data_IF_521337599357
#
_entry.id   IF_521337599357
#
_cell.length_a   1.000
_cell.length_b   1.000
_cell.length_c   1.000
_cell.angle_alpha   90.00
_cell.angle_beta   90.00
_cell.angle_gamma   90.00
#
_symmetry.space_group_name_H-M   'P 1'
#
loop_
_entity.id
_entity.type
_entity.pdbx_description
1 polymer ?
#
# COMPACT_ATOMS: atom_id res chain seq x y z
N UNK A 1 6.31 -12.33 -24.14
CA UNK A 1 6.37 -13.11 -22.57
C UNK A 1 7.55 -12.40 -22.09
N UNK A 2 8.63 -11.52 -22.50
CA UNK A 2 9.41 -10.14 -21.39
C UNK A 2 8.92 -9.83 -20.48
N UNK A 3 7.29 -9.27 -20.82
CA UNK A 3 6.97 -7.97 -20.14
C UNK A 3 5.77 -8.77 -19.10
N UNK A 4 5.81 -10.20 -19.12
CA UNK A 4 5.17 -10.90 -17.61
C UNK A 4 6.43 -10.95 -16.72
N UNK A 5 7.69 -11.42 -17.34
CA UNK A 5 8.81 -11.49 -16.08
C UNK A 5 9.06 -10.11 -15.76
N UNK A 6 9.13 -8.94 -15.93
CA UNK A 6 8.90 -7.59 -15.97
C UNK A 6 7.70 -7.02 -14.63
N UNK A 7 6.48 -7.68 -14.63
CA UNK A 7 5.63 -7.44 -14.03
C UNK A 7 5.01 -7.48 -12.64
N UNK A 8 5.67 -6.90 -11.51
CA UNK A 8 5.74 -7.60 -10.26
C UNK A 8 4.09 -7.46 -9.90
N UNK A 9 3.41 -8.55 -9.50
CA UNK A 9 1.79 -8.36 -9.54
C UNK A 9 1.77 -7.55 -8.08
N UNK A 10 2.87 -8.03 -6.92
CA UNK A 10 2.81 -7.38 -5.83
C UNK A 10 3.09 -5.97 -5.73
N UNK A 11 3.72 -5.51 -6.47
CA UNK A 11 3.92 -3.92 -6.57
C UNK A 11 2.43 -3.39 -7.26
N UNK A 12 1.88 -3.55 -8.00
CA UNK A 12 0.39 -3.54 -8.44
C UNK A 12 -0.63 -3.30 -7.36
N UNK A 13 -0.52 -4.44 -7.03
CA UNK A 13 -1.83 -4.36 -5.96
C UNK A 13 -1.52 -3.34 -4.76
N UNK A 14 -0.44 -3.33 -4.07
CA UNK A 14 -0.08 -2.33 -2.91
C UNK A 14 -0.07 -1.14 -3.62
N UNK A 15 -0.06 -0.77 -4.52
CA UNK A 15 0.52 0.56 -5.20
C UNK A 15 -1.18 1.33 -5.35
N UNK A 16 -2.17 0.45 -5.93
CA UNK A 16 -3.67 0.28 -5.68
C UNK A 16 -4.06 0.53 -4.24
N UNK A 17 -3.77 -0.54 -3.58
CA UNK A 17 -3.98 0.14 -1.75
C UNK A 17 -3.83 1.31 -0.94
N UNK A 18 -2.50 1.48 -1.48
CA UNK A 18 -1.84 3.04 -1.12
C UNK A 18 -2.69 4.62 -1.80
N UNK A 19 -2.98 4.35 -3.10
CA UNK A 19 -4.01 5.08 -3.71
C UNK A 19 -5.43 5.54 -3.13
N UNK A 20 -6.14 4.33 -3.01
CA UNK A 20 -7.53 4.40 -2.79
C UNK A 20 -7.20 4.63 -1.07
N UNK A 21 -6.29 3.94 0.05
CA UNK A 21 -6.29 4.60 1.21
C UNK A 21 -6.00 6.52 1.08
N UNK A 22 -4.83 6.83 0.54
CA UNK A 22 -4.72 8.46 0.08
C UNK A 22 -6.02 9.20 0.24
N UNK A 23 -7.26 8.29 -0.59
CA UNK A 23 -8.38 9.21 -0.88
C UNK A 23 -8.79 9.41 0.08
N UNK A 24 -9.04 7.82 0.97
CA UNK A 24 -9.89 7.83 2.49
C UNK A 24 -9.19 8.63 3.52
N UNK A 25 -7.82 8.51 3.43
CA UNK A 25 -7.22 9.71 4.69
C UNK A 25 -7.60 11.62 4.26
N UNK A 26 -7.36 11.45 2.66
CA UNK A 26 -7.42 12.97 2.47
C UNK A 26 -8.86 13.45 2.73
N UNK A 27 -9.98 12.30 2.70
CA UNK A 27 -11.06 12.58 3.47
C UNK A 27 -11.52 13.18 4.57
N UNK A 28 -10.33 12.61 5.56
CA UNK A 28 -10.84 13.03 6.65
C UNK A 28 -10.22 13.81 7.16
N UNK A 29 -9.97 15.20 6.67
CA UNK A 29 -9.76 16.85 6.85
C UNK A 29 -10.98 17.40 7.32
N UNK A 30 -11.94 16.73 6.16
CA UNK A 30 -12.79 17.41 6.72
C UNK A 30 -14.00 16.88 8.13
N UNK A 31 -13.62 15.97 8.08
CA UNK A 31 -14.17 14.61 9.59
C UNK A 31 -13.24 15.24 10.94
N UNK A 32 -12.40 15.59 10.55
CA UNK A 32 -11.31 16.33 11.73
C UNK A 32 -11.70 17.49 11.99
N UNK A 33 -12.11 18.65 11.10
CA UNK A 33 -12.60 20.10 11.34
C UNK A 33 -13.82 19.64 11.47
N UNK A 34 -15.01 19.41 11.12
CA UNK A 34 -16.10 19.65 11.49
C UNK A 34 -16.80 18.61 12.29
N UNK A 35 -15.89 17.33 12.86
CA UNK A 35 -16.89 16.59 13.68
C UNK A 35 -15.80 16.38 14.88
N UNK A 36 -14.82 16.60 14.57
CA UNK A 36 -13.70 16.69 15.73
C UNK A 36 -13.21 17.81 16.18
N UNK A 37 -13.61 18.71 15.75
CA UNK A 37 -13.35 20.43 16.27
C UNK A 37 -11.66 20.79 16.45
N UNK A 38 -10.85 19.70 15.24
CA UNK A 38 -9.79 20.17 15.26
C UNK A 38 -9.37 21.01 14.14
N UNK A 39 -8.20 22.07 14.89
CA UNK A 39 -7.94 23.18 14.13
C UNK A 39 -7.19 23.00 12.20
N UNK A 40 -8.24 23.84 11.51
CA UNK A 40 -7.86 23.41 10.17
C UNK A 40 -6.07 23.07 9.41
N UNK A 41 -5.28 23.68 10.19
CA UNK A 41 -3.73 23.80 10.21
C UNK A 41 -3.24 22.13 10.06
N UNK A 42 -4.13 21.78 11.81
CA UNK A 42 -3.66 20.26 11.74
C UNK A 42 -4.60 19.32 11.31
N UNK A 43 -5.31 19.43 10.86
CA UNK A 43 -6.74 18.39 10.46
C UNK A 43 -6.03 18.72 8.71
N UNK A 44 -5.58 19.54 8.14
CA UNK A 44 -4.70 19.16 6.52
C UNK A 44 -3.53 18.73 6.53
N UNK A 45 -2.82 19.39 7.90
CA UNK A 45 -1.74 18.26 8.31
C UNK A 45 -1.20 16.84 8.32
N UNK A 46 -2.56 16.67 8.94
CA UNK A 46 -3.02 15.16 9.28
C UNK A 46 -3.53 14.51 7.67
N UNK A 47 -4.72 14.82 7.56
CA UNK A 47 -5.15 14.50 6.17
C UNK A 47 -4.35 14.34 4.97
N UNK A 48 -4.28 15.24 4.61
CA UNK A 48 -3.17 15.42 3.29
C UNK A 48 -2.06 15.13 3.28
N UNK A 49 -1.15 15.61 4.87
CA UNK A 49 0.14 15.30 4.57
C UNK A 49 -0.14 13.82 4.63
N UNK A 50 -0.62 12.89 5.58
CA UNK A 50 -0.76 11.01 4.93
C UNK A 50 -1.61 11.06 3.81
N UNK A 51 -1.88 11.29 3.02
CA UNK A 51 -2.62 11.35 1.71
C UNK A 51 -1.54 11.43 0.77
N UNK A 52 -0.56 12.44 0.63
CA UNK A 52 0.86 12.54 -0.13
C UNK A 52 1.19 11.62 0.36
N UNK A 53 1.63 11.06 1.82
CA UNK A 53 2.66 9.78 2.09
C UNK A 53 2.47 8.79 1.34
N UNK A 54 0.95 8.51 1.35
CA UNK A 54 0.42 7.35 0.53
C UNK A 54 1.05 7.34 -0.59
N UNK A 55 0.70 8.33 -1.67
CA UNK A 55 0.74 8.27 -2.90
C UNK A 55 2.37 8.32 -3.49
N UNK A 56 3.25 9.02 -2.34
CA UNK A 56 4.63 8.98 -2.52
C UNK A 56 5.34 7.39 -2.24
N UNK A 57 4.65 6.71 -1.11
CA UNK A 57 4.76 5.38 -1.02
C UNK A 57 4.63 4.41 -1.78
N UNK A 58 3.35 4.90 -3.01
CA UNK A 58 2.95 3.96 -3.83
C UNK A 58 3.79 3.92 -5.15
N UNK A 59 4.66 5.04 -5.27
CA UNK A 59 5.20 5.35 -6.23
C UNK A 59 7.08 4.85 -6.00
N UNK A 60 7.11 4.27 -4.43
CA UNK A 60 8.80 3.87 -4.12
C UNK A 60 8.65 2.52 -3.82
N UNK A 61 7.31 1.98 -3.98
CA UNK A 61 7.02 0.72 -3.71
C UNK A 61 8.24 -0.39 -4.81
N UNK A 62 8.87 0.06 -5.70
CA UNK A 62 10.16 -0.63 -6.54
C UNK A 62 11.29 -0.75 -5.47
N UNK A 63 11.13 -0.10 -4.28
CA UNK A 63 12.31 -0.45 -3.23
C UNK A 63 11.51 -1.21 -1.96
N UNK A 64 12.33 -2.31 -1.62
CA UNK A 64 11.62 -3.30 -0.34
C UNK A 64 11.38 -2.79 0.76
N UNK A 65 12.29 -1.52 1.69
CA UNK A 65 11.78 -0.92 2.59
C UNK A 65 10.32 -0.28 2.65
N UNK A 66 9.83 0.31 1.41
CA UNK A 66 8.80 1.12 0.84
C UNK A 66 7.46 0.14 1.41
N UNK A 67 7.71 -1.00 1.14
CA UNK A 67 6.54 -1.93 2.22
C UNK A 67 6.38 -1.77 3.97
N UNK A 68 7.89 -1.63 4.22
CA UNK A 68 7.65 -1.58 5.54
C UNK A 68 7.31 -0.36 5.92
N UNK A 69 7.51 0.71 5.16
CA UNK A 69 6.64 2.05 5.42
C UNK A 69 5.29 1.81 5.17
N UNK A 70 4.88 1.11 4.70
CA UNK A 70 3.67 1.22 4.02
C UNK A 70 2.83 0.49 5.35
N UNK A 71 3.25 -0.38 6.12
CA UNK A 71 2.58 -0.87 7.63
C UNK A 71 3.31 0.18 8.56
N UNK A 72 3.73 1.53 8.01
CA UNK A 72 3.45 2.73 9.17
C UNK A 72 2.29 3.70 8.65
N UNK A 73 1.96 3.96 7.64
CA UNK A 73 1.08 4.18 7.21
C UNK A 73 -0.25 3.15 7.77
N UNK A 74 -0.20 1.93 8.02
CA UNK A 74 -1.17 1.52 8.19
C UNK A 74 -2.03 1.61 9.79
N UNK A 75 -0.57 1.86 10.80
CA UNK A 75 -1.02 1.73 11.81
C UNK A 75 -1.18 3.37 12.06
N UNK A 76 -0.61 4.51 11.66
CA UNK A 76 -1.01 5.69 11.85
C UNK A 76 -2.38 6.03 11.01
N UNK A 77 -3.22 5.13 10.30
CA UNK A 77 -4.32 5.25 9.52
C UNK A 77 -5.25 4.63 10.76
N UNK A 78 -4.89 3.44 11.21
CA UNK A 78 -5.44 2.72 12.38
C UNK A 78 -5.80 3.68 13.57
N UNK A 79 -4.24 4.04 14.13
CA UNK A 79 -4.14 5.11 15.44
C UNK A 79 -5.09 6.53 14.59
N UNK A 80 -5.85 6.71 13.45
CA UNK A 80 -6.10 8.08 13.79
C UNK A 80 -8.13 7.57 13.93
N UNK A 81 -8.04 6.37 14.45
CA UNK A 81 -9.08 5.68 14.94
C UNK A 81 -9.28 6.36 16.34
N UNK A 82 -8.53 6.55 16.88
CA UNK A 82 -8.60 7.46 18.07
C UNK A 82 -9.28 8.78 18.25
N UNK A 83 -9.20 9.82 17.06
CA UNK A 83 -10.12 10.43 16.94
C UNK A 83 -11.20 10.33 16.02
N UNK A 84 -11.04 9.61 15.23
CA UNK A 84 -12.88 9.32 13.90
C UNK A 84 -12.85 7.91 14.62
N UNK A 85 -13.24 7.33 15.13
CA UNK A 85 -13.79 5.63 15.56
C UNK A 85 -14.11 5.17 14.10
N UNK A 86 -14.34 5.18 13.28
CA UNK A 86 -14.61 4.72 11.84
C UNK A 86 -13.28 4.40 11.34
N UNK A 87 -12.46 4.77 11.46
CA UNK A 87 -11.22 4.90 11.06
C UNK A 87 -10.27 2.94 11.53
N UNK A 88 -11.20 3.01 12.57
CA UNK A 88 -10.39 1.58 13.10
C UNK A 88 -11.04 0.53 12.42
N UNK A 89 -12.25 0.78 11.71
CA UNK A 89 -12.99 0.31 10.83
C UNK A 89 -12.39 -0.11 9.27
N UNK A 90 -11.92 1.55 8.69
CA UNK A 90 -11.32 1.53 7.01
C UNK A 90 -10.26 1.24 7.25
N UNK A 91 -9.26 1.93 8.75
CA UNK A 91 -7.75 1.72 8.81
C UNK A 91 -7.59 0.21 8.57
N UNK A 92 -8.11 -0.52 9.61
CA UNK A 92 -8.12 -1.92 9.58
C UNK A 92 -8.20 -2.88 8.33
N UNK A 93 -9.28 -2.03 7.80
CA UNK A 93 -9.83 -3.04 6.08
C UNK A 93 -8.31 -2.74 5.37
N UNK A 94 -8.14 -1.55 5.45
CA UNK A 94 -7.08 -1.23 4.50
C UNK A 94 -5.16 -2.09 5.01
N UNK A 95 -5.24 -2.22 6.10
CA UNK A 95 -4.44 -2.75 6.69
C UNK A 95 -4.67 -4.56 6.50
N UNK A 96 -5.59 -5.04 6.73
CA UNK A 96 -5.89 -6.43 5.71
C UNK A 96 -5.23 -6.62 4.53
N UNK A 97 -5.84 -5.72 3.27
CA UNK A 97 -5.70 -5.56 2.53
C UNK A 97 -4.66 -5.73 1.99
N UNK A 98 -3.78 -4.28 2.36
CA UNK A 98 -2.07 -4.21 2.38
C UNK A 98 -1.19 -5.63 2.75
N UNK A 99 -1.45 -5.93 3.83
CA UNK A 99 -0.74 -7.48 4.67
C UNK A 99 -1.20 -8.50 3.40
N UNK A 100 -2.12 -8.71 3.12
CA UNK A 100 -2.92 -9.84 2.49
C UNK A 100 -2.32 -9.59 0.91
N UNK A 101 -2.25 -8.70 0.55
CA UNK A 101 -1.55 -8.01 -0.92
C UNK A 101 -0.03 -8.14 -0.93
N UNK A 102 0.48 -8.08 0.17
CA UNK A 102 2.47 -7.99 0.60
C UNK A 102 2.45 -9.60 0.51
N UNK A 103 1.53 -10.31 1.38
CA UNK A 103 2.03 -11.60 1.57
C UNK A 103 1.75 -12.82 0.08
N UNK A 104 0.52 -12.31 -0.34
CA UNK A 104 -0.04 -13.15 -1.89
C UNK A 104 0.94 -12.37 -2.76
N UNK A 105 1.46 -11.31 -2.69
CA UNK A 105 2.47 -10.50 -3.94
C UNK A 105 4.09 -11.26 -3.64
N UNK A 106 4.22 -11.82 -2.64
CA UNK A 106 5.56 -12.63 -2.12
C UNK A 106 5.38 -14.01 -2.27
N UNK A 107 4.08 -14.64 -2.62
CA UNK A 107 3.75 -16.16 -2.71
C UNK A 107 3.75 -15.95 -4.20
N UNK A 108 3.19 -14.96 -5.44
CA UNK A 108 3.06 -15.29 -6.52
C UNK A 108 4.09 -14.96 -7.47
N UNK A 109 5.11 -14.02 -6.41
CA UNK A 109 6.06 -13.50 -7.06
C UNK A 109 7.70 -14.83 -7.00
N UNK A 110 7.54 -15.39 -5.92
CA UNK A 110 8.14 -16.82 -5.74
C UNK A 110 7.71 -17.65 -6.91
N UNK A 111 6.40 -18.28 -6.68
CA UNK A 111 6.24 -19.55 -7.87
C UNK A 111 6.57 -18.92 -9.01
N UNK A 112 6.30 -17.81 -9.48
CA UNK A 112 6.63 -16.96 -11.08
C UNK A 112 8.20 -17.85 -11.20
N UNK A 113 8.93 -16.92 -10.18
CA UNK A 113 10.28 -17.01 -10.07
C UNK A 113 10.55 -19.08 -10.29
N UNK A 114 10.26 -19.77 -9.50
CA UNK A 114 10.65 -21.23 -9.84
C UNK A 114 10.24 -21.36 -11.56
N UNK A 115 8.86 -21.45 -11.60
CA UNK A 115 8.69 -21.76 -13.10
C UNK A 115 9.59 -21.91 -13.82
N UNK A 116 9.70 -20.02 -13.78
CA UNK A 116 11.03 -19.44 -15.18
C UNK A 116 12.18 -20.29 -14.86
N UNK A 117 12.69 -20.35 -13.65
CA UNK A 117 13.88 -21.08 -13.57
C UNK A 117 13.80 -22.69 -14.12
N UNK A 118 12.58 -23.21 -14.07
CA UNK A 118 12.59 -24.93 -14.48
C UNK A 118 12.10 -24.62 -16.04
N UNK A 119 11.64 -23.51 -16.57
CA UNK A 119 11.65 -23.57 -18.02
C UNK A 119 13.37 -22.89 -18.43
N UNK A 120 13.67 -22.85 -18.39
CA UNK A 120 15.04 -21.97 -18.75
C UNK A 120 16.24 -23.32 -18.22
N UNK A 121 16.23 -24.01 -17.43
CA UNK A 121 16.67 -25.70 -17.31
C UNK A 121 16.02 -26.47 -18.44
N UNK A 122 14.98 -26.50 -18.89
CA UNK A 122 14.64 -27.56 -20.21
C UNK A 122 14.77 -27.09 -21.18
N UNK A 123 15.28 -25.04 -21.74
CA UNK A 123 15.50 -24.75 -22.87
C UNK A 123 16.52 -24.11 -22.78
N UNK A 124 17.59 -24.87 -22.52
CA UNK A 124 18.87 -24.18 -22.30
C UNK A 124 19.26 -22.95 -23.66
N UNK A 125 19.51 -22.15 -23.44
CA UNK A 125 20.10 -20.77 -25.11
C UNK A 125 20.82 -21.79 -25.81
N UNK A 126 20.30 -21.68 -27.01
CA UNK A 126 21.56 -22.36 -28.20
C UNK A 126 22.30 -21.31 -28.32
N UNK A 127 23.66 -21.73 -28.83
CA UNK A 127 24.77 -20.79 -28.43
C UNK A 127 24.66 -20.41 -29.94
#
# INVERSE_FOLDING_TARGET
MSNERERSPRRGMCAAILCLEAIALGLTTPVLVQVADVSLGTSLAIGLGLAVACLLLAGMLRKEWAYSAGWVVQVAAVGLGFVIPLMFVLGGIFALLWGSADLLGRRIERERAAAFAAFDAANPPTP
#
